data_IF_776968898938
#
_entry.id   IF_776968898938
#
_cell.length_a   1.000
_cell.length_b   1.000
_cell.length_c   1.000
_cell.angle_alpha   90.00
_cell.angle_beta   90.00
_cell.angle_gamma   90.00
#
_symmetry.space_group_name_H-M   'P 1'
#
loop_
_entity.id
_entity.type
_entity.pdbx_description
1 polymer ?
#
# COMPACT_ATOMS: atom_id res chain seq x y z
N UNK A 1 2.52 7.67 9.91
CA UNK A 1 3.25 7.78 8.85
C UNK A 1 2.23 8.55 7.46
N UNK A 2 2.77 9.73 6.89
CA UNK A 2 2.65 10.14 5.69
C UNK A 2 2.85 9.66 4.28
N UNK A 3 2.35 9.47 3.40
CA UNK A 3 2.75 9.24 1.85
C UNK A 3 3.43 10.75 1.01
N UNK A 4 4.05 10.38 0.44
CA UNK A 4 4.86 11.60 -0.32
C UNK A 4 3.99 10.88 -1.76
N UNK A 5 3.28 11.79 -2.29
CA UNK A 5 3.45 12.20 -3.99
C UNK A 5 4.56 12.31 -4.58
N UNK A 6 4.39 11.96 -5.84
CA UNK A 6 5.73 12.72 -6.38
C UNK A 6 5.09 13.61 -7.35
N UNK A 7 3.98 14.28 -7.41
CA UNK A 7 3.18 14.51 -8.33
C UNK A 7 1.95 15.62 -7.65
N UNK A 8 1.42 17.12 -8.32
CA UNK A 8 0.28 17.97 -7.57
C UNK A 8 -1.18 16.94 -7.79
N UNK A 9 -1.34 16.27 -8.92
CA UNK A 9 -2.04 15.50 -9.46
C UNK A 9 -2.50 14.53 -8.24
N UNK A 10 -4.37 14.55 -8.33
CA UNK A 10 -4.44 13.40 -7.05
C UNK A 10 -4.37 12.15 -7.17
N UNK A 11 -4.14 11.29 -6.54
CA UNK A 11 -3.98 10.24 -6.76
C UNK A 11 -4.94 9.22 -6.99
N UNK A 12 -5.12 8.56 -7.61
CA UNK A 12 -6.38 7.36 -7.95
C UNK A 12 -5.82 6.03 -6.75
N UNK A 13 -7.16 5.87 -6.47
CA UNK A 13 -7.27 4.64 -5.41
C UNK A 13 -6.50 3.17 -6.09
N UNK A 14 -5.91 2.74 -4.66
CA UNK A 14 -4.63 1.71 -5.49
C UNK A 14 -5.21 0.32 -4.75
N UNK A 15 -5.46 -0.55 -5.42
CA UNK A 15 -5.93 -2.02 -5.13
C UNK A 15 -4.69 -2.80 -5.36
N UNK A 16 -4.64 -3.69 -4.41
CA UNK A 16 -3.49 -4.93 -4.09
C UNK A 16 -4.38 -6.34 -3.74
N UNK A 17 -4.27 -7.36 -4.80
CA UNK A 17 -4.64 -8.69 -4.07
C UNK A 17 -3.44 -9.09 -3.41
N UNK A 18 -3.91 -9.78 -2.38
CA UNK A 18 -3.31 -9.91 -1.07
C UNK A 18 -3.57 -11.47 -0.86
N UNK A 19 -2.57 -12.25 -0.01
CA UNK A 19 -2.74 -13.91 0.57
C UNK A 19 -2.27 -13.52 1.88
N UNK A 20 -3.22 -13.66 3.17
CA UNK A 20 -3.27 -13.54 4.32
C UNK A 20 -2.66 -15.28 4.80
N UNK A 21 -1.41 -15.39 6.07
CA UNK A 21 -1.67 -16.91 6.18
C UNK A 21 -2.36 -16.74 7.84
N UNK A 22 -2.56 -17.51 8.10
CA UNK A 22 -3.81 -18.04 8.92
C UNK A 22 -2.60 -17.27 10.35
N UNK A 23 -1.73 -16.76 10.94
CA UNK A 23 -0.67 -15.96 11.60
C UNK A 23 -1.68 -14.23 11.63
N UNK A 24 -2.16 -14.40 10.41
CA UNK A 24 -2.66 -12.85 9.89
C UNK A 24 -1.34 -12.25 9.34
N UNK A 25 -0.32 -12.61 8.64
CA UNK A 25 0.27 -12.05 8.28
C UNK A 25 0.55 -12.12 6.52
N UNK A 26 0.66 -11.07 5.53
CA UNK A 26 0.77 -10.79 4.52
C UNK A 26 2.11 -11.77 4.03
N UNK A 27 1.18 -12.12 3.19
CA UNK A 27 2.44 -13.35 2.58
C UNK A 27 3.20 -13.25 0.93
N UNK A 28 1.82 -12.57 0.36
CA UNK A 28 1.86 -12.05 -1.18
C UNK A 28 1.04 -10.80 -0.99
N UNK A 29 1.89 -9.73 -2.00
CA UNK A 29 0.81 -8.30 -2.49
C UNK A 29 1.10 -8.08 -4.03
N UNK A 30 -0.04 -8.22 -4.76
CA UNK A 30 0.06 -8.22 -5.98
C UNK A 30 -0.80 -6.42 -6.46
N UNK A 31 -0.39 -5.57 -7.24
CA UNK A 31 -1.15 -4.92 -7.63
C UNK A 31 -1.91 -5.07 -8.54
N UNK A 32 -3.31 -4.35 -8.51
CA UNK A 32 -4.24 -4.88 -9.46
C UNK A 32 -4.11 -3.28 -10.34
N UNK A 33 -4.48 -2.29 -9.76
CA UNK A 33 -3.33 -0.91 -10.91
C UNK A 33 -2.85 -0.03 -9.99
N UNK A 34 -2.70 1.64 -10.77
CA UNK A 34 -1.80 2.35 -10.30
C UNK A 34 -2.37 3.39 -9.57
N UNK A 35 -1.54 4.17 -8.43
CA UNK A 35 -2.44 5.70 -8.36
C UNK A 35 -2.09 6.62 -9.04
N UNK A 36 -0.99 6.05 -10.43
CA UNK A 36 -0.72 7.41 -11.20
C UNK A 36 1.24 7.70 -11.01
N UNK A 37 1.35 7.13 -9.89
CA UNK A 37 2.49 7.61 -8.81
C UNK A 37 3.11 6.35 -8.56
N UNK A 38 4.37 5.97 -9.53
CA UNK A 38 4.67 5.02 -8.28
C UNK A 38 5.79 4.65 -7.46
N UNK A 39 6.24 6.36 -6.70
CA UNK A 39 6.74 5.85 -6.08
C UNK A 39 5.51 6.21 -4.64
N UNK A 40 4.58 6.33 -4.67
CA UNK A 40 3.47 6.58 -3.81
C UNK A 40 2.87 4.80 -3.92
N UNK A 41 3.13 4.26 -5.09
CA UNK A 41 2.11 2.94 -4.85
C UNK A 41 3.03 2.17 -4.52
N UNK A 42 4.45 1.67 -4.49
CA UNK A 42 5.40 1.12 -3.31
C UNK A 42 5.37 1.64 -1.85
N UNK A 43 5.31 2.87 -1.63
CA UNK A 43 5.22 3.36 -0.45
C UNK A 43 3.78 3.08 0.51
N UNK A 44 3.09 2.65 -0.61
CA UNK A 44 1.59 1.97 -0.25
C UNK A 44 1.23 0.32 -0.59
N UNK A 45 2.16 -0.13 -1.38
CA UNK A 45 2.20 -1.70 -1.61
C UNK A 45 3.27 -1.90 0.20
N UNK A 46 4.25 -1.28 0.49
CA UNK A 46 4.82 -1.37 1.81
C UNK A 46 4.18 -1.14 3.42
N UNK A 47 2.91 -0.10 3.11
CA UNK A 47 1.99 0.55 4.22
C UNK A 47 1.29 -1.36 4.74
N UNK A 48 0.58 -1.97 2.94
CA UNK A 48 -0.07 -2.79 3.01
C UNK A 48 0.77 -4.48 3.66
N UNK A 49 2.32 -4.75 3.19
CA UNK A 49 2.84 -5.78 3.46
C UNK A 49 2.87 -5.38 5.49
N UNK A 50 3.04 -4.63 5.57
CA UNK A 50 3.61 -4.42 7.12
C UNK A 50 1.98 -4.59 8.39
N UNK A 51 0.72 -4.62 7.57
CA UNK A 51 -0.11 -4.71 7.99
C UNK A 51 -0.25 -6.46 8.34
N UNK A 52 -1.51 -6.37 9.89
CA UNK A 52 -0.98 -7.83 10.53
C UNK A 52 -2.98 -7.59 10.65
N UNK A 53 -3.27 -8.60 10.69
CA UNK A 53 -4.90 -9.43 10.35
C UNK A 53 -4.72 -10.17 11.88
N UNK A 54 -6.18 -10.02 12.41
CA UNK A 54 -5.87 -11.03 13.45
C UNK A 54 -6.17 -12.41 13.07
N UNK A 55 -5.63 -13.63 14.09
CA UNK A 55 -5.34 -14.47 13.62
C UNK A 55 -6.69 -15.33 13.49
N UNK A 56 -6.54 -15.83 12.04
CA UNK A 56 -8.25 -16.56 11.81
C UNK A 56 -8.29 -17.73 12.40
N UNK A 57 -8.93 -18.23 13.84
CA UNK A 57 -9.50 -19.33 14.37
C UNK A 57 -10.35 -20.20 13.65
N UNK A 58 -10.75 -20.19 12.56
CA UNK A 58 -11.75 -21.21 12.23
C UNK A 58 -10.72 -22.38 11.48
N UNK A 59 -11.04 -22.98 12.50
CA UNK A 59 -10.81 -24.79 12.79
C UNK A 59 -10.96 -25.36 11.65
N UNK A 60 -9.78 -26.24 11.29
CA UNK A 60 -10.32 -27.08 10.12
C UNK A 60 -9.34 -27.94 9.72
N UNK A 61 -8.90 -28.93 10.65
CA UNK A 61 -8.14 -30.19 10.94
C UNK A 61 -6.37 -30.33 9.46
N UNK A 62 -6.18 -29.21 9.15
CA UNK A 62 -4.77 -29.23 8.32
C UNK A 62 -3.81 -28.21 8.46
N UNK A 63 -2.71 -28.78 9.12
CA UNK A 63 -1.58 -28.21 10.05
C UNK A 63 -0.63 -27.44 8.38
N UNK A 64 -0.31 -26.11 8.31
CA UNK A 64 0.29 -25.48 7.37
C UNK A 64 -0.41 -25.13 5.53
N UNK A 65 -0.51 -23.80 6.01
CA UNK A 65 -0.23 -23.57 4.13
C UNK A 65 -1.79 -23.21 3.79
N UNK A 66 -3.04 -22.51 4.68
CA UNK A 66 -4.09 -22.14 4.56
C UNK A 66 -3.94 -20.29 4.57
N UNK A 67 -3.38 -20.15 2.88
CA UNK A 67 -3.63 -18.68 2.14
C UNK A 67 -5.19 -18.61 2.35
N UNK A 68 -5.62 -17.22 2.65
CA UNK A 68 -6.36 -16.56 2.70
C UNK A 68 -6.41 -15.14 1.27
N UNK A 69 -6.63 -15.39 0.33
CA UNK A 69 -6.72 -14.55 -0.97
C UNK A 69 -8.37 -13.48 -0.76
N UNK A 70 -7.66 -12.34 -0.39
CA UNK A 70 -8.67 -10.85 -0.13
C UNK A 70 -7.41 -9.96 -0.75
N UNK A 71 -8.55 -8.56 -1.04
CA UNK A 71 -8.49 -7.41 -1.94
C UNK A 71 -8.00 -6.39 -0.61
N UNK A 72 -6.94 -5.46 -0.47
CA UNK A 72 -6.19 -4.78 0.42
C UNK A 72 -6.65 -3.31 -1.01
N UNK A 73 -7.60 -2.23 -0.32
CA UNK A 73 -7.61 -1.07 -1.13
C UNK A 73 -7.31 0.24 -0.10
N UNK A 74 -6.40 1.56 -0.90
CA UNK A 74 -6.08 2.16 -0.17
C UNK A 74 -6.79 3.37 -0.91
N UNK A 75 -7.72 4.08 -0.17
CA UNK A 75 -7.89 5.54 -0.41
C UNK A 75 -7.50 6.49 0.00
N UNK A 76 -7.21 7.76 -1.00
CA UNK A 76 -6.51 8.63 -0.60
C UNK A 76 -7.22 9.72 0.04
N UNK A 77 -7.03 10.23 1.38
CA UNK A 77 -7.61 12.04 2.02
C UNK A 77 -6.50 12.62 2.27
N UNK A 78 -6.47 13.25 3.22
CA UNK A 78 -5.19 13.92 4.14
C UNK A 78 -4.07 13.16 5.00
N UNK A 79 -3.89 11.93 4.08
CA UNK A 79 -2.40 11.25 4.58
C UNK A 79 -1.87 11.17 3.46
N UNK A 80 -1.76 12.00 2.35
CA UNK A 80 -0.63 11.99 0.93
C UNK A 80 -0.39 13.50 1.54
N UNK A 81 0.83 13.67 1.73
CA UNK A 81 1.45 14.93 1.41
C UNK A 81 1.93 15.17 0.15
N UNK A 82 1.33 16.67 -0.71
CA UNK A 82 1.91 17.13 -1.68
C UNK A 82 3.22 17.10 -2.36
N UNK A 83 3.70 17.31 -3.33
CA UNK A 83 5.22 17.18 -3.84
C UNK A 83 5.77 18.79 -2.86
N UNK A 84 6.77 18.65 -1.94
CA UNK A 84 7.64 19.84 -2.22
C UNK A 84 8.25 20.60 -3.44
N UNK A 85 7.60 21.74 -3.83
CA UNK A 85 8.71 22.21 -4.73
C UNK A 85 10.02 22.73 -4.15
N UNK A 86 11.13 22.12 -5.06
CA UNK A 86 12.46 22.76 -4.47
C UNK A 86 12.33 23.95 -4.60
N UNK A 87 13.37 24.90 -4.33
CA UNK A 87 13.09 26.02 -4.34
C UNK A 87 14.05 26.37 -6.21
N UNK A 88 13.58 26.84 -7.15
CA UNK A 88 14.23 27.51 -7.63
C UNK A 88 15.21 27.70 -7.40
N UNK A 89 16.24 27.05 -8.30
CA UNK A 89 17.79 27.76 -8.07
C UNK A 89 18.05 29.13 -8.21
N UNK A 90 17.82 30.36 -8.01
CA UNK A 90 18.17 31.73 -7.65
C UNK A 90 19.17 31.52 -8.83
N UNK A 91 19.47 31.43 -10.11
CA UNK A 91 20.20 31.88 -11.10
C UNK A 91 20.31 33.38 -10.88
N UNK A 92 21.60 33.91 -10.23
CA UNK A 92 21.74 35.59 -9.84
C UNK A 92 22.65 35.66 -11.22
N UNK A 93 22.84 36.62 -12.19
CA UNK A 93 23.60 36.48 -13.29
C UNK A 93 25.25 37.74 -13.11
#
# INVERSE_FOLDING_TARGET
>A
SRFAASFEETPETVRFRVAVSDLGEIRYCFPINSSGDPALDEQARLQVVRSRFSQNKQTGNRPDSALVWGMATIQWGSDVARPQQAPAATVTP
#
